data_IF_914279242815
#
_entry.id   IF_914279242815
#
_cell.length_a   1.000
_cell.length_b   1.000
_cell.length_c   1.000
_cell.angle_alpha   90.00
_cell.angle_beta   90.00
_cell.angle_gamma   90.00
#
_symmetry.space_group_name_H-M   'P 1'
#
loop_
_entity.id
_entity.type
_entity.pdbx_description
1 polymer ?
#
# COMPACT_ATOMS: atom_id res chain seq x y z
N UNK A 1 5.06 -13.85 -8.68
CA UNK A 1 6.52 -14.48 -9.41
C UNK A 1 7.01 -13.28 -10.37
N UNK A 2 6.86 -12.92 -10.87
CA UNK A 2 7.23 -11.82 -11.93
C UNK A 2 7.88 -10.54 -10.90
N UNK A 3 7.16 -9.95 -9.34
CA UNK A 3 7.93 -8.88 -8.92
C UNK A 3 9.67 -9.20 -7.78
N UNK A 4 9.05 -10.95 -8.16
CA UNK A 4 10.78 -11.40 -7.15
C UNK A 4 11.48 -11.65 -8.33
N UNK A 5 11.20 -11.76 -9.57
CA UNK A 5 12.09 -11.78 -11.04
C UNK A 5 12.79 -10.38 -11.23
N UNK A 6 11.83 -10.06 -11.44
CA UNK A 6 13.18 -8.38 -11.54
C UNK A 6 13.64 -7.77 -10.33
N UNK A 7 13.21 -8.28 -8.87
CA UNK A 7 13.84 -7.69 -8.07
C UNK A 7 15.38 -8.37 -8.20
N UNK A 8 15.25 -9.96 -7.86
CA UNK A 8 16.38 -10.57 -8.07
C UNK A 8 17.33 -10.23 -9.39
N UNK A 9 16.71 -10.26 -10.68
CA UNK A 9 17.55 -9.48 -11.78
C UNK A 9 17.86 -7.57 -11.38
N UNK A 10 17.46 -7.19 -10.87
CA UNK A 10 17.74 -5.82 -10.52
C UNK A 10 18.71 -5.81 -9.37
N UNK A 11 18.45 -6.67 -8.45
CA UNK A 11 20.03 -6.98 -7.46
C UNK A 11 21.35 -7.40 -8.41
N UNK A 12 21.04 -8.43 -9.04
CA UNK A 12 22.01 -9.00 -9.50
C UNK A 12 22.84 -8.14 -10.88
N UNK A 13 21.92 -7.52 -11.37
CA UNK A 13 22.45 -6.27 -12.41
C UNK A 13 22.97 -5.08 -11.80
N UNK A 14 22.54 -4.35 -10.69
CA UNK A 14 23.33 -3.18 -10.08
C UNK A 14 24.03 -3.82 -9.24
N UNK A 15 23.46 -4.58 -8.34
CA UNK A 15 23.65 -4.60 -6.85
C UNK A 15 25.49 -5.63 -7.10
N UNK A 16 25.84 -6.56 -8.20
CA UNK A 16 27.35 -6.58 -8.20
C UNK A 16 28.26 -5.70 -8.65
N UNK A 17 27.92 -4.51 -9.55
CA UNK A 17 28.49 -3.49 -10.09
C UNK A 17 28.93 -2.32 -8.82
N UNK A 18 28.18 -2.35 -7.79
CA UNK A 18 28.31 -1.31 -6.64
C UNK A 18 29.31 -2.56 -5.96
N UNK A 19 29.15 -3.82 -5.47
CA UNK A 19 29.66 -4.47 -4.47
C UNK A 19 31.46 -4.64 -5.08
N UNK A 20 31.24 -4.55 -6.49
CA UNK A 20 32.56 -4.30 -7.29
C UNK A 20 33.38 -3.40 -6.75
N UNK A 21 32.44 -1.97 -6.48
CA UNK A 21 33.49 -0.71 -6.51
C UNK A 21 33.44 -0.67 -5.07
N UNK A 22 32.21 -0.83 -4.06
CA UNK A 22 32.74 -0.69 -2.41
C UNK A 22 33.25 -1.83 -1.85
N UNK A 23 33.16 -2.72 -2.65
CA UNK A 23 33.52 -4.28 -1.39
C UNK A 23 32.31 -4.66 -1.18
N UNK A 24 32.16 -5.93 -0.82
CA UNK A 24 31.05 -6.78 -0.34
C UNK A 24 30.30 -6.31 1.20
N UNK A 25 31.46 -6.01 1.98
CA UNK A 25 30.93 -5.23 3.64
C UNK A 25 29.83 -4.34 3.53
N UNK A 26 30.49 -3.10 2.80
CA UNK A 26 29.70 -1.73 2.23
C UNK A 26 28.55 -2.37 1.64
N UNK A 27 28.45 -2.77 0.70
CA UNK A 27 27.59 -3.21 -0.28
C UNK A 27 26.14 -3.66 1.00
N UNK A 28 26.68 -5.15 1.37
CA UNK A 28 25.90 -5.27 2.36
C UNK A 28 25.07 -4.74 3.49
N UNK A 29 25.87 -4.09 4.49
CA UNK A 29 25.94 -3.17 4.54
C UNK A 29 24.49 -1.39 4.24
N UNK A 30 24.86 -1.36 3.23
CA UNK A 30 23.82 -0.16 2.16
C UNK A 30 22.60 -0.83 1.98
N UNK A 31 22.74 -2.14 1.37
CA UNK A 31 21.57 -3.08 0.86
C UNK A 31 20.23 -2.92 2.23
N UNK A 32 21.19 -3.66 3.50
CA UNK A 32 20.24 -3.97 4.63
C UNK A 32 19.50 -2.46 5.12
N UNK A 33 20.56 -1.18 5.39
CA UNK A 33 20.15 0.03 5.95
C UNK A 33 18.93 0.66 5.09
N UNK A 34 19.30 0.57 3.38
CA UNK A 34 18.24 0.98 2.55
C UNK A 34 16.67 0.46 2.66
N UNK A 35 16.86 -0.92 2.92
CA UNK A 35 15.70 -1.98 3.00
C UNK A 35 15.13 -1.63 4.41
N UNK A 36 16.22 -1.82 5.52
CA UNK A 36 15.32 -1.38 7.16
C UNK A 36 14.52 0.18 6.64
N UNK A 37 15.15 1.18 6.12
CA UNK A 37 14.79 2.56 6.29
C UNK A 37 13.46 2.73 5.12
N UNK A 38 13.46 1.57 4.24
CA UNK A 38 12.07 2.03 3.83
C UNK A 38 10.98 0.96 3.84
N UNK A 39 11.56 -0.13 4.96
CA UNK A 39 10.35 -0.13 5.50
C UNK A 39 9.75 0.27 6.81
N UNK A 40 10.90 0.66 7.37
CA UNK A 40 10.15 2.41 8.13
C UNK A 40 9.44 3.07 7.55
N UNK A 41 9.49 3.56 6.56
CA UNK A 41 9.20 4.59 5.95
C UNK A 41 7.73 4.31 5.60
N UNK A 42 7.57 3.03 5.04
CA UNK A 42 6.66 2.92 4.60
C UNK A 42 5.59 2.24 5.29
N UNK A 43 5.89 1.63 6.31
CA UNK A 43 5.12 1.33 8.02
C UNK A 43 4.68 2.93 8.47
N UNK A 44 5.45 3.64 8.51
CA UNK A 44 4.86 4.98 9.06
C UNK A 44 4.12 5.72 8.18
N UNK A 45 4.12 5.64 7.25
CA UNK A 45 2.68 6.40 6.34
C UNK A 45 2.22 5.56 6.31
N UNK A 46 1.75 4.03 6.42
CA UNK A 46 0.98 3.39 6.45
C UNK A 46 0.06 3.91 8.09
N UNK A 47 0.58 3.80 8.97
CA UNK A 47 0.19 4.04 10.33
C UNK A 47 -0.66 5.02 10.34
N UNK A 48 0.35 6.62 9.51
CA UNK A 48 -0.84 7.25 9.56
C UNK A 48 -2.13 7.68 8.76
N UNK A 49 -2.05 6.64 7.23
CA UNK A 49 -2.75 6.98 6.93
C UNK A 49 -3.84 5.99 7.18
N UNK A 50 -3.76 4.80 8.12
CA UNK A 50 -5.05 3.95 8.49
C UNK A 50 -5.24 4.25 9.69
N UNK A 51 -4.47 5.30 10.71
CA UNK A 51 -5.31 5.40 11.51
C UNK A 51 -6.79 6.64 11.49
N UNK A 52 -6.27 7.56 10.22
CA UNK A 52 -7.27 8.32 10.51
C UNK A 52 -8.63 7.41 9.54
N UNK A 53 -8.43 6.30 8.33
CA UNK A 53 -9.66 5.54 7.96
C UNK A 53 -10.06 4.64 9.01
N UNK A 54 -9.48 4.28 10.29
CA UNK A 54 -9.71 3.43 10.76
C UNK A 54 -10.72 4.07 12.30
N UNK A 55 -10.57 5.25 12.30
CA UNK A 55 -11.28 6.24 13.67
C UNK A 55 -12.27 7.09 12.88
N UNK A 56 -12.77 6.66 11.41
CA UNK A 56 -13.93 7.26 10.63
C UNK A 56 -14.55 5.83 10.93
N UNK A 57 -13.99 4.73 10.46
CA UNK A 57 -14.85 3.29 10.56
C UNK A 57 -15.53 3.17 11.87
N UNK A 58 -14.62 3.40 12.77
CA UNK A 58 -14.61 2.83 14.20
C UNK A 58 -15.86 4.67 15.02
N UNK A 59 -15.80 5.63 14.53
CA UNK A 59 -16.92 6.63 15.13
C UNK A 59 -18.02 5.95 14.15
N UNK A 60 -18.39 5.59 12.43
CA UNK A 60 -19.42 5.23 12.40
C UNK A 60 -20.18 3.92 13.29
N UNK A 61 -19.09 2.96 13.81
CA UNK A 61 -19.59 1.97 14.72
C UNK A 61 -20.23 2.44 16.06
N UNK A 62 -19.51 3.18 16.76
CA UNK A 62 -19.85 4.15 17.85
C UNK A 62 -21.41 4.54 17.91
N UNK A 63 -21.68 5.53 16.52
CA UNK A 63 -22.87 6.55 16.46
C UNK A 63 -23.47 5.94 15.37
N UNK A 64 -23.61 4.96 14.83
CA UNK A 64 -24.32 4.61 13.41
C UNK A 64 -25.79 5.56 12.78
N UNK A 65 -25.21 6.37 12.85
CA UNK A 65 -26.55 7.85 12.28
C UNK A 65 -25.46 8.29 11.04
N UNK A 66 -27.04 9.19 10.27
CA UNK A 66 -26.83 9.24 8.78
C UNK A 66 -25.52 9.94 8.56
N UNK A 67 -25.28 11.52 10.04
CA UNK A 67 -24.14 11.74 9.40
C UNK A 67 -22.75 11.59 9.34
N UNK A 68 -22.27 10.73 10.28
CA UNK A 68 -21.43 9.79 10.31
C UNK A 68 -21.12 8.75 9.38
N UNK A 69 -22.17 8.04 9.00
CA UNK A 69 -22.13 7.26 7.86
C UNK A 69 -21.97 7.83 6.49
N UNK A 70 -22.38 9.03 6.48
CA UNK A 70 -21.95 10.13 5.32
C UNK A 70 -20.61 10.40 5.47
N UNK A 71 -20.53 10.52 6.53
CA UNK A 71 -18.87 11.21 6.56
C UNK A 71 -17.79 10.08 6.03
N UNK A 72 -18.24 9.20 6.73
CA UNK A 72 -17.58 7.66 6.19
C UNK A 72 -17.32 7.43 4.69
N UNK A 73 -18.83 7.81 4.25
CA UNK A 73 -18.73 7.26 2.75
C UNK A 73 -18.01 7.99 2.11
N UNK A 74 -18.03 9.17 2.22
CA UNK A 74 -17.59 10.82 1.91
C UNK A 74 -15.77 10.46 1.46
N UNK A 75 -15.26 10.23 2.85
CA UNK A 75 -13.99 10.42 3.00
C UNK A 75 -13.05 9.13 2.80
N UNK A 76 -13.96 7.82 3.00
CA UNK A 76 -12.87 6.48 2.98
C UNK A 76 -13.65 5.61 1.72
N UNK A 77 -12.36 5.42 1.22
CA UNK A 77 -12.84 4.19 0.02
C UNK A 77 -12.75 3.13 0.15
N UNK A 78 -13.85 2.72 -0.01
CA UNK A 78 -13.76 1.31 0.47
C UNK A 78 -13.19 0.20 -0.66
N UNK A 79 -11.98 -1.05 0.05
CA UNK A 79 -11.42 -1.21 -0.76
C UNK A 79 -11.91 -2.63 -1.35
N UNK A 80 -13.21 -2.75 -1.91
CA UNK A 80 -14.33 -4.10 -1.80
C UNK A 80 -14.09 -4.31 -3.68
N UNK A 81 -14.31 -5.17 -3.75
CA UNK A 81 -14.81 -5.26 -5.40
C UNK A 81 -15.88 -6.99 -4.80
N UNK A 82 -16.39 -7.25 -6.20
CA UNK A 82 -17.01 -8.68 -6.43
C UNK A 82 -16.51 -10.34 -6.21
N UNK A 83 -14.99 -9.75 -6.05
CA UNK A 83 -14.30 -11.01 -5.37
C UNK A 83 -13.97 -11.05 -3.76
N UNK A 84 -14.35 -10.06 -3.30
CA UNK A 84 -14.57 -9.74 -1.79
C UNK A 84 -15.32 -10.77 -0.97
N UNK A 85 -15.90 -11.67 -1.98
CA UNK A 85 -16.77 -12.78 -1.30
C UNK A 85 -17.81 -12.12 -0.66
N UNK A 86 -18.08 -12.79 0.29
CA UNK A 86 -19.61 -12.18 1.49
C UNK A 86 -19.48 -11.13 1.70
N UNK A 87 -17.72 -10.38 1.89
CA UNK A 87 -18.49 -9.16 2.17
C UNK A 87 -18.33 -8.43 1.29
N UNK A 88 -18.61 -8.03 0.01
CA UNK A 88 -19.16 -8.21 -1.15
C UNK A 88 -20.66 -7.74 -0.80
N UNK A 89 -21.37 -8.88 -0.52
CA UNK A 89 -22.89 -8.70 -0.26
C UNK A 89 -23.28 -7.73 0.61
N UNK A 90 -22.39 -7.79 1.74
CA UNK A 90 -22.75 -7.18 2.71
C UNK A 90 -22.40 -5.97 2.60
N UNK A 91 -21.22 -5.29 1.84
CA UNK A 91 -21.27 -3.65 1.37
C UNK A 91 -22.64 -3.37 0.76
N UNK A 92 -22.86 -4.21 -0.19
CA UNK A 92 -24.29 -4.11 -1.05
C UNK A 92 -25.65 -3.61 -0.05
N UNK A 93 -25.71 -4.66 1.04
CA UNK A 93 -26.59 -4.50 2.28
C UNK A 93 -26.07 -3.20 3.05
N UNK A 94 -25.30 -3.02 3.23
CA UNK A 94 -24.89 -2.08 4.35
C UNK A 94 -25.42 -0.62 3.12
N UNK A 95 -25.10 -0.55 1.78
CA UNK A 95 -25.96 0.73 1.25
C UNK A 95 -27.52 0.94 1.13
N UNK A 96 -27.76 -0.66 0.92
CA UNK A 96 -28.88 -0.32 1.35
C UNK A 96 -29.61 0.21 2.29
N UNK A 97 -28.81 -0.53 3.27
CA UNK A 97 -29.22 0.00 4.96
C UNK A 97 -29.19 1.61 5.41
N UNK A 98 -28.45 2.03 4.84
CA UNK A 98 -27.89 3.51 4.56
C UNK A 98 -28.91 4.43 4.59
N UNK A 99 -29.72 4.03 3.14
CA UNK A 99 -30.82 4.26 2.35
C UNK A 99 -31.99 4.43 3.31
N UNK A 100 -32.36 3.12 4.16
CA UNK A 100 -33.45 2.87 4.51
C UNK A 100 -33.39 4.21 5.62
N UNK A 101 -32.47 4.75 6.39
CA UNK A 101 -31.87 5.39 7.45
C UNK A 101 -32.54 6.94 7.21
N UNK A 102 -32.40 6.90 5.94
CA UNK A 102 -32.70 8.61 5.52
C UNK A 102 -34.12 8.51 5.78
N UNK A 103 -34.89 7.48 6.14
CA UNK A 103 -36.69 7.85 5.72
C UNK A 103 -36.89 6.98 7.20
N UNK A 104 -36.04 6.56 7.91
CA UNK A 104 -36.56 5.81 9.05
C UNK A 104 -34.91 5.56 9.82
N UNK A 105 -34.70 6.92 10.89
CA UNK A 105 -33.67 7.16 11.16
C UNK A 105 -33.50 5.99 12.43
N UNK A 106 -34.48 5.52 12.91
CA UNK A 106 -34.36 4.77 14.17
C UNK A 106 -34.33 3.09 14.10
N UNK A 107 -34.36 2.78 12.41
CA UNK A 107 -34.56 1.49 12.17
C UNK A 107 -33.66 0.69 12.59
N UNK A 108 -33.90 -0.27 13.44
CA UNK A 108 -32.94 -1.09 14.63
C UNK A 108 -32.10 -2.47 13.81
N UNK A 109 -33.40 -2.67 12.97
CA UNK A 109 -32.86 -3.82 11.91
C UNK A 109 -31.15 -3.51 11.37
N UNK A 110 -31.92 -2.28 10.20
CA UNK A 110 -30.82 -1.14 9.81
C UNK A 110 -29.42 -0.99 10.21
N UNK A 111 -29.66 -0.54 11.52
CA UNK A 111 -28.36 -0.31 12.60
C UNK A 111 -27.82 -1.33 12.53
N UNK A 112 -28.73 -2.88 13.06
CA UNK A 112 -27.70 -3.48 12.98
C UNK A 112 -26.87 -3.95 12.08
N UNK A 113 -27.62 -4.29 10.98
CA UNK A 113 -26.58 -5.00 9.45
C UNK A 113 -25.46 -3.86 8.97
N UNK A 114 -25.94 -2.55 9.30
CA UNK A 114 -24.79 -1.54 8.89
C UNK A 114 -23.88 -1.82 10.00
N UNK A 115 -24.03 -2.06 11.43
CA UNK A 115 -22.68 -2.34 12.34
C UNK A 115 -22.05 -4.28 11.92
N UNK A 116 -22.90 -4.83 11.64
CA UNK A 116 -22.03 -6.25 11.49
C UNK A 116 -21.31 -5.93 9.96
N UNK A 117 -21.93 -5.03 9.20
CA UNK A 117 -20.76 -5.01 8.29
C UNK A 117 -19.73 -4.39 8.36
N UNK A 118 -19.65 -2.95 9.35
CA UNK A 118 -19.10 -1.91 9.98
C UNK A 118 -17.77 -2.94 10.46
N UNK A 119 -18.06 -3.68 11.58
CA UNK A 119 -17.27 -4.59 12.06
C UNK A 119 -16.41 -5.93 11.06
N UNK A 120 -17.05 -6.12 10.53
CA UNK A 120 -16.32 -7.22 9.76
C UNK A 120 -15.21 -6.46 8.98
N UNK A 121 -15.76 -5.80 7.62
CA UNK A 121 -15.00 -5.13 7.00
C UNK A 121 -13.69 -3.70 8.18
N UNK A 122 -13.50 -3.48 9.24
CA UNK A 122 -12.97 -3.20 9.88
C UNK A 122 -11.86 -4.23 10.15
N UNK A 123 -12.43 -5.27 10.52
CA UNK A 123 -11.31 -6.38 10.76
C UNK A 123 -11.05 -6.62 9.35
N UNK A 124 -11.59 -6.86 8.02
CA UNK A 124 -10.59 -7.26 6.74
C UNK A 124 -9.94 -5.85 6.70
N UNK A 125 -10.20 -4.72 6.49
CA UNK A 125 -9.35 -3.45 6.23
C UNK A 125 -8.08 -3.64 7.05
N UNK A 126 -8.10 -3.89 8.22
CA UNK A 126 -6.73 -4.00 9.43
C UNK A 126 -5.95 -4.80 9.21
N UNK A 127 -6.41 -6.42 8.29
CA UNK A 127 -5.79 -7.27 7.57
C UNK A 127 -5.34 -7.46 6.24
N UNK A 128 -5.42 -6.06 5.57
CA UNK A 128 -5.23 -6.14 4.53
C UNK A 128 -3.81 -6.38 4.02
N UNK A 129 -3.13 -6.65 3.14
CA UNK A 129 -1.61 -7.06 3.58
C UNK A 129 -0.59 -6.08 3.35
N UNK A 130 -0.10 -5.24 3.74
CA UNK A 130 1.21 -4.63 3.67
C UNK A 130 2.43 -5.08 3.48
N UNK A 131 2.20 -5.22 1.74
CA UNK A 131 4.05 -6.15 1.90
C UNK A 131 5.19 -5.19 1.54
N UNK A 132 5.49 -4.90 2.28
CA UNK A 132 7.30 -4.20 1.90
C UNK A 132 8.21 -5.42 1.81
N UNK A 133 8.25 -5.71 0.67
CA UNK A 133 9.37 -6.15 -0.19
C UNK A 133 11.06 -5.76 -0.66
N UNK A 134 11.48 -6.76 -0.78
CA UNK A 134 12.95 -6.42 -0.76
C UNK A 134 13.07 -5.56 -1.65
N UNK A 135 12.12 -4.88 -2.57
CA UNK A 135 11.93 -3.56 -3.45
C UNK A 135 12.47 -2.04 -2.78
N UNK A 136 12.73 -1.87 -1.98
CA UNK A 136 13.07 -0.54 -0.82
C UNK A 136 14.42 -0.99 -1.37
N UNK A 137 15.14 -1.83 -1.19
CA UNK A 137 16.82 -1.86 -0.73
C UNK A 137 17.13 -1.99 -2.29
N UNK A 138 16.05 -2.73 -3.04
CA UNK A 138 16.71 -2.34 -4.62
C UNK A 138 16.62 -0.70 -5.18
N UNK A 139 15.60 -0.11 -4.88
CA UNK A 139 15.52 1.52 -5.19
C UNK A 139 16.77 2.39 -4.49
N UNK A 140 17.09 1.61 -3.28
CA UNK A 140 18.86 2.08 -2.74
C UNK A 140 19.71 2.05 -3.74
N UNK A 141 19.97 0.24 -3.94
CA UNK A 141 20.85 0.34 -5.16
C UNK A 141 20.60 0.97 -6.29
N UNK A 142 19.70 1.22 -6.97
CA UNK A 142 19.58 2.07 -8.54
C UNK A 142 19.46 3.51 -8.16
N UNK A 143 19.24 4.15 -6.87
CA UNK A 143 19.85 5.47 -6.42
C UNK A 143 21.96 5.10 -6.19
N UNK A 144 22.28 4.13 -5.99
CA UNK A 144 23.72 4.67 -5.61
C UNK A 144 24.35 4.47 -7.13
N UNK A 145 23.37 3.29 -7.80
CA UNK A 145 24.25 2.88 -8.97
C UNK A 145 24.37 4.45 -10.14
N UNK A 146 22.79 5.28 -10.24
CA UNK A 146 22.90 6.26 -10.68
C UNK A 146 23.60 7.57 -10.01
N UNK A 147 24.22 7.71 -8.74
CA UNK A 147 25.23 8.32 -8.48
C UNK A 147 26.62 7.70 -8.63
N UNK A 148 26.80 6.94 -8.82
CA UNK A 148 28.66 6.36 -9.12
C UNK A 148 28.46 6.30 -10.63
N UNK A 149 27.36 6.19 -11.48
CA UNK A 149 27.68 5.98 -12.96
C UNK A 149 26.42 6.61 -13.63
N UNK A 150 26.65 8.13 -13.20
CA UNK A 150 25.37 8.89 -14.21
C UNK A 150 25.16 9.19 -15.37
N UNK A 151 26.60 8.55 -16.14
CA UNK A 151 26.30 8.27 -17.90
C UNK A 151 26.25 6.88 -18.12
N UNK A 152 26.20 6.06 -17.12
CA UNK A 152 25.77 4.96 -17.59
C UNK A 152 24.66 4.55 -18.35
N UNK A 153 24.62 3.75 -19.34
CA UNK A 153 23.82 2.93 -20.80
C UNK A 153 23.01 2.50 -19.89
N UNK A 154 21.73 2.83 -19.45
CA UNK A 154 20.59 1.50 -19.06
C UNK A 154 19.65 1.25 -20.21
N UNK A 155 19.49 -0.38 -20.35
CA UNK A 155 18.69 -0.19 -22.02
C UNK A 155 16.97 -1.16 -21.04
N UNK A 156 16.02 -0.17 -20.87
CA UNK A 156 14.87 -0.50 -20.71
C UNK A 156 14.25 -1.35 -21.63
N UNK A 157 13.82 -2.94 -20.78
CA UNK A 157 13.34 -3.45 -21.54
C UNK A 157 14.34 -4.29 -23.17
N UNK A 158 15.64 -3.93 -22.70
CA UNK A 158 16.23 -4.33 -24.11
C UNK A 158 16.45 -3.59 -25.05
N UNK A 159 15.23 -2.54 -25.27
CA UNK A 159 15.10 -1.51 -26.32
C UNK A 159 15.56 -0.42 -26.05
N UNK A 160 15.22 0.31 -25.35
CA UNK A 160 15.30 1.95 -24.86
C UNK A 160 16.80 2.39 -23.97
N UNK A 161 17.94 2.70 -24.90
CA UNK A 161 19.12 3.86 -24.02
C UNK A 161 18.25 4.47 -23.17
N UNK A 162 18.93 4.43 -21.67
CA UNK A 162 18.54 5.78 -21.11
C UNK A 162 19.74 5.92 -20.07
N UNK A 163 20.02 7.32 -20.21
CA UNK A 163 21.53 7.69 -19.11
C UNK A 163 20.59 6.78 -17.40
N UNK A 164 21.54 6.65 -16.74
CA UNK A 164 21.16 6.21 -15.20
C UNK A 164 21.14 7.13 -14.27
N UNK A 165 21.12 8.54 -14.73
CA UNK A 165 20.48 10.01 -13.88
C UNK A 165 19.37 9.65 -14.18
N UNK A 166 18.92 9.67 -15.46
CA UNK A 166 17.54 9.38 -15.37
C UNK A 166 16.83 8.58 -15.17
N UNK A 167 17.21 7.68 -15.59
CA UNK A 167 16.19 6.20 -15.04
C UNK A 167 16.18 6.61 -13.36
N UNK A 168 17.29 7.40 -12.85
CA UNK A 168 16.70 6.77 -11.00
C UNK A 168 15.63 8.45 -10.59
N UNK A 169 15.57 9.25 -11.62
CA UNK A 169 14.71 10.37 -11.44
C UNK A 169 13.18 9.58 -11.96
N UNK A 170 12.99 8.94 -12.89
CA UNK A 170 11.62 8.78 -13.47
C UNK A 170 11.09 7.40 -12.74
N UNK A 171 11.95 6.56 -12.36
CA UNK A 171 11.63 5.31 -11.59
C UNK A 171 11.57 5.50 -9.75
#
# INVERSE_FOLDING_TARGET
>A
FEHLFFNMFALWMFGSTIENVWGSKRFIIYYLITGIGAAMTHYLIIHLQLSSDIGLIEAAIQSPELATLNELIKNHQFHLNQYSGDLWNQFVLFQENVNVLQFSPTNVEAIEQINIFLNNYLNYYVSLPNVVGASGSIYGLLLAFGMLFPNAMIYIYFLFPMKAKWFVIIF
#
